data_IF_829230246796
#
_entry.id   IF_829230246796
#
_cell.length_a   1.000
_cell.length_b   1.000
_cell.length_c   1.000
_cell.angle_alpha   90.00
_cell.angle_beta   90.00
_cell.angle_gamma   90.00
#
_symmetry.space_group_name_H-M   'P 1'
#
loop_
_entity.id
_entity.type
_entity.pdbx_description
1 polymer ?
#
# COMPACT_ATOMS: atom_id res chain seq x y z
N UNK A 1 3.22 0.30 -11.19
CA UNK A 1 3.69 1.32 -9.91
C UNK A 1 3.09 0.57 -8.36
N UNK A 2 4.74 0.91 -7.74
CA UNK A 2 4.38 0.53 -6.20
C UNK A 2 4.34 1.67 -5.23
N UNK A 3 3.15 1.93 -4.52
CA UNK A 3 3.51 2.32 -3.48
C UNK A 3 3.43 2.08 -2.19
N UNK A 4 4.45 3.12 -1.22
CA UNK A 4 4.77 2.91 -0.12
C UNK A 4 4.40 3.72 0.64
N UNK A 5 4.53 3.05 2.04
CA UNK A 5 4.18 4.27 3.14
C UNK A 5 5.45 4.33 4.40
N UNK A 6 6.42 5.06 4.61
CA UNK A 6 7.31 4.79 5.58
C UNK A 6 7.63 6.12 6.37
N UNK A 7 8.05 6.05 7.38
CA UNK A 7 9.16 6.49 8.22
C UNK A 7 10.41 7.25 8.00
N UNK A 8 10.80 8.79 7.76
CA UNK A 8 11.96 8.67 7.89
C UNK A 8 12.62 10.44 8.52
N UNK A 9 13.61 10.39 9.29
CA UNK A 9 14.01 11.41 10.03
C UNK A 9 12.53 11.62 11.04
N UNK A 10 11.96 10.55 11.34
CA UNK A 10 10.87 10.94 12.30
C UNK A 10 9.43 11.43 11.68
N UNK A 11 9.25 11.57 10.45
CA UNK A 11 8.52 11.68 10.07
C UNK A 11 7.81 10.79 9.39
N UNK A 12 6.10 10.52 9.14
CA UNK A 12 5.81 9.37 8.20
C UNK A 12 5.61 10.14 6.53
N UNK A 13 5.80 9.47 5.62
CA UNK A 13 5.59 9.93 4.30
C UNK A 13 4.98 8.76 3.86
N UNK A 14 4.38 9.18 2.36
CA UNK A 14 4.11 8.40 1.15
C UNK A 14 4.78 8.70 -0.37
N UNK A 15 4.46 7.43 -0.81
CA UNK A 15 5.66 7.95 -1.97
C UNK A 15 5.46 6.61 -2.70
N UNK A 16 6.07 6.35 -3.87
CA UNK A 16 6.13 5.40 -5.18
C UNK A 16 7.83 4.61 -5.01
N UNK A 17 7.95 3.67 -5.17
CA UNK A 17 9.34 3.06 -5.12
C UNK A 17 9.57 2.96 -6.67
N UNK A 18 10.96 3.94 -7.16
CA UNK A 18 10.82 3.92 -8.77
C UNK A 18 12.89 3.40 -8.74
N UNK A 19 13.07 2.30 -9.34
CA UNK A 19 14.44 2.02 -9.53
C UNK A 19 15.39 1.94 -8.41
N UNK A 20 14.89 1.68 -7.17
CA UNK A 20 15.77 1.42 -6.03
C UNK A 20 15.49 2.83 -4.91
N UNK A 21 14.62 3.50 -5.48
CA UNK A 21 14.62 4.40 -4.78
C UNK A 21 12.78 4.99 -4.57
N UNK A 22 12.30 5.91 -3.67
CA UNK A 22 11.30 6.44 -3.57
C UNK A 22 10.84 8.03 -4.51
N UNK A 23 10.15 7.94 -4.93
CA UNK A 23 9.51 9.15 -5.16
C UNK A 23 8.73 9.90 -4.38
N UNK A 24 9.00 10.91 -3.12
CA UNK A 24 7.76 11.28 -2.73
C UNK A 24 6.62 11.72 -2.91
N UNK A 25 5.37 11.26 -2.31
CA UNK A 25 4.11 12.30 -3.05
C UNK A 25 3.79 13.65 -2.44
N UNK A 26 4.18 13.58 -0.55
CA UNK A 26 3.56 14.40 0.03
C UNK A 26 3.91 15.91 -0.73
N UNK A 27 2.66 16.33 -0.43
CA UNK A 27 2.82 17.77 -1.31
C UNK A 27 2.52 17.82 -2.43
N UNK A 28 2.73 17.20 -3.59
CA UNK A 28 2.76 16.94 -5.02
C UNK A 28 1.65 16.56 -5.66
N UNK A 29 0.60 15.94 -5.15
CA UNK A 29 -0.93 15.73 -5.68
C UNK A 29 -1.82 16.52 -5.13
N UNK A 30 -1.77 17.19 -4.13
CA UNK A 30 -2.86 17.82 -3.26
C UNK A 30 -2.63 18.68 -1.87
N UNK A 31 -2.84 19.33 -1.18
CA UNK A 31 -2.78 19.63 0.05
C UNK A 31 -3.45 18.36 1.10
N UNK A 32 -4.51 18.08 0.34
CA UNK A 32 -5.33 17.24 1.18
C UNK A 32 -5.31 15.32 1.00
N UNK A 33 -4.47 15.19 0.53
CA UNK A 33 -3.71 14.43 -0.12
C UNK A 33 -2.44 13.89 0.52
N UNK A 34 -2.36 13.13 1.79
CA UNK A 34 -1.17 13.02 3.44
C UNK A 34 -1.29 11.82 3.09
N UNK A 35 -1.78 11.14 1.81
CA UNK A 35 -1.83 9.43 2.89
C UNK A 35 -1.76 8.51 1.59
N UNK A 36 -1.62 6.99 1.34
CA UNK A 36 -2.18 6.22 0.63
C UNK A 36 -3.57 6.29 0.64
N UNK A 37 -3.63 6.34 1.70
CA UNK A 37 -5.49 5.85 1.99
C UNK A 37 -6.24 7.24 1.60
N UNK A 38 -5.68 8.33 1.46
CA UNK A 38 -6.68 9.64 1.05
C UNK A 38 -6.16 9.81 -0.40
N UNK A 39 -5.30 9.10 -1.18
CA UNK A 39 -5.31 9.29 -2.64
C UNK A 39 -5.90 8.37 -3.41
N UNK A 40 -6.10 7.05 -2.44
CA UNK A 40 -7.38 6.31 -3.02
C UNK A 40 -8.62 6.67 -3.11
N UNK A 41 -8.75 7.25 -2.07
CA UNK A 41 -10.41 7.93 -1.27
C UNK A 41 -10.66 9.00 -2.37
N UNK A 42 -9.47 9.70 -2.78
CA UNK A 42 -9.56 11.15 -3.79
C UNK A 42 -9.73 10.47 -5.41
N UNK A 43 -9.30 9.19 -5.47
CA UNK A 43 -9.10 8.75 -6.89
C UNK A 43 -7.93 9.67 -7.76
N UNK A 44 -6.91 9.70 -7.25
CA UNK A 44 -5.68 10.79 -7.64
C UNK A 44 -4.52 9.86 -8.31
N UNK A 45 -5.16 8.32 -8.33
CA UNK A 45 -3.99 7.26 -8.84
C UNK A 45 -3.52 8.00 -10.09
N UNK A 46 -4.22 8.75 -10.81
CA UNK A 46 -3.64 9.08 -12.24
C UNK A 46 -2.70 10.02 -12.04
N UNK A 47 -2.83 11.17 -11.15
CA UNK A 47 -1.48 11.99 -11.00
C UNK A 47 -0.17 11.24 -10.46
N UNK A 48 -0.88 10.17 -9.55
CA UNK A 48 0.79 9.91 -8.81
C UNK A 48 1.48 8.68 -10.03
N UNK A 49 0.72 8.16 -11.16
CA UNK A 49 1.39 7.78 -12.10
C UNK A 49 1.79 8.37 -13.36
N UNK A 50 1.17 9.63 -13.50
CA UNK A 50 1.90 10.59 -13.82
C UNK A 50 3.11 11.17 -13.17
N UNK A 51 3.55 11.21 -12.28
CA UNK A 51 4.38 11.67 -11.68
C UNK A 51 5.09 10.17 -11.37
N UNK A 52 5.24 9.33 -11.63
CA UNK A 52 6.23 8.00 -11.46
C UNK A 52 6.69 8.23 -12.74
N UNK A 53 6.10 8.34 -14.00
CA UNK A 53 6.61 8.69 -15.29
C UNK A 53 7.81 9.74 -15.25
N UNK A 54 7.48 10.76 -14.82
CA UNK A 54 8.18 12.18 -15.03
C UNK A 54 9.42 12.55 -14.08
N UNK A 55 9.16 11.94 -12.95
CA UNK A 55 9.98 11.87 -12.09
C UNK A 55 11.06 10.73 -11.93
N UNK A 56 12.17 11.25 -10.76
CA UNK A 56 13.58 10.14 -10.85
C UNK A 56 13.23 10.58 -9.31
N UNK A 57 13.77 9.03 -8.35
CA UNK A 57 13.48 9.06 -6.84
C UNK A 57 14.52 9.99 -6.45
N UNK A 58 13.44 10.64 -5.41
CA UNK A 58 14.51 11.49 -4.16
C UNK A 58 14.79 10.96 -3.19
N UNK A 59 14.26 10.18 -2.86
CA UNK A 59 14.92 9.64 -1.79
C UNK A 59 15.40 8.00 -1.65
N UNK A 60 16.11 7.86 -1.12
CA UNK A 60 16.86 5.85 -0.79
C UNK A 60 16.14 5.25 -0.45
N UNK A 61 16.15 4.15 -0.52
CA UNK A 61 15.34 3.43 0.12
C UNK A 61 16.16 2.73 1.96
N UNK A 62 17.62 2.83 1.64
CA UNK A 62 18.44 2.96 3.12
C UNK A 62 18.54 4.03 4.24
N UNK A 63 17.25 5.34 3.55
CA UNK A 63 16.90 6.56 4.50
C UNK A 63 16.10 5.57 5.03
N UNK A 64 15.13 5.21 5.00
CA UNK A 64 13.83 4.86 5.70
C UNK A 64 13.34 3.73 6.30
N UNK A 65 12.35 3.35 6.82
CA UNK A 65 11.59 2.35 8.11
C UNK A 65 10.25 2.08 7.24
N UNK A 66 10.24 0.67 6.60
CA UNK A 66 9.00 0.22 5.84
C UNK A 66 7.79 0.51 7.32
N UNK A 67 6.66 1.29 6.66
CA UNK A 67 5.67 0.74 7.35
C UNK A 67 4.56 0.41 6.72
N UNK A 68 3.46 -0.45 7.28
CA UNK A 68 2.19 -0.78 6.72
C UNK A 68 1.52 0.45 5.80
N UNK A 69 1.15 -0.25 4.79
CA UNK A 69 0.92 0.46 3.06
C UNK A 69 -0.24 1.53 4.23
N UNK A 70 -1.03 1.04 4.77
CA UNK A 70 -1.82 1.89 5.24
C UNK A 70 -1.81 1.75 6.51
N UNK A 71 -1.75 2.92 7.58
CA UNK A 71 -1.49 2.24 9.07
C UNK A 71 -2.92 2.32 9.48
N UNK A 72 -3.78 3.12 8.99
CA UNK A 72 -5.03 3.23 9.95
C UNK A 72 -6.40 2.98 8.75
N UNK A 73 -6.18 1.55 8.35
CA UNK A 73 -7.14 0.90 7.81
C UNK A 73 -8.82 1.10 8.49
N UNK A 74 -9.29 0.98 8.11
CA UNK A 74 -10.86 1.44 8.77
C UNK A 74 -11.75 -0.10 8.73
N UNK A 75 -11.48 -1.20 7.74
CA UNK A 75 -11.62 -2.73 7.93
C UNK A 75 -10.69 -3.03 6.88
N UNK A 76 -10.27 -4.69 7.74
CA UNK A 76 -9.50 -5.41 7.22
C UNK A 76 -10.40 -6.76 6.82
N UNK A 77 -10.58 -6.89 5.00
CA UNK A 77 -11.36 -8.28 5.14
C UNK A 77 -9.59 -9.33 4.82
N UNK A 78 -10.28 -10.31 5.29
CA UNK A 78 -9.59 -11.74 5.53
C UNK A 78 -9.89 -12.74 4.50
N UNK A 79 -8.99 -13.31 3.42
CA UNK A 79 -9.93 -14.64 2.70
C UNK A 79 -9.19 -15.68 2.74
N UNK A 80 -9.71 -16.44 3.83
CA UNK A 80 -9.22 -17.85 4.74
C UNK A 80 -9.19 -18.70 3.31
N UNK A 81 -8.22 -19.62 3.67
CA UNK A 81 -8.44 -20.91 2.82
C UNK A 81 -8.17 -20.32 1.12
N UNK A 82 -7.42 -19.58 0.97
CA UNK A 82 -8.03 -19.21 -0.65
C UNK A 82 -6.69 -20.00 -1.40
N UNK A 83 -5.46 -20.59 -0.86
CA UNK A 83 -4.14 -21.15 -1.82
C UNK A 83 -4.95 -22.66 -1.10
N UNK A 84 -5.03 -23.47 -2.28
CA UNK A 84 -5.20 -25.00 -2.88
C UNK A 84 -4.03 -25.53 -1.35
N UNK A 85 -3.00 -25.41 -1.20
CA UNK A 85 -2.18 -26.31 -0.33
C UNK A 85 -2.52 -25.79 1.29
N UNK A 86 -2.99 -24.58 1.15
CA UNK A 86 -3.45 -24.51 2.46
C UNK A 86 -5.00 -25.39 3.06
N UNK A 87 -5.72 -25.39 1.83
CA UNK A 87 -6.82 -26.22 1.96
C UNK A 87 -6.40 -27.56 2.06
N UNK A 88 -5.79 -28.43 1.48
CA UNK A 88 -4.76 -29.75 1.79
C UNK A 88 -4.36 -29.72 3.13
N UNK A 89 -4.02 -28.98 3.78
CA UNK A 89 -3.30 -29.06 5.06
C UNK A 89 -4.29 -28.86 6.03
N UNK A 90 -5.33 -28.22 5.99
CA UNK A 90 -6.61 -27.90 6.71
C UNK A 90 -7.21 -29.28 6.63
N UNK A 91 -7.44 -30.23 5.84
CA UNK A 91 -8.15 -31.28 5.49
C UNK A 91 -9.49 -30.88 5.05
N UNK A 92 -9.95 -29.75 4.73
CA UNK A 92 -11.41 -28.87 4.52
C UNK A 92 -11.84 -29.06 3.18
N UNK A 93 -13.08 -29.52 2.72
CA UNK A 93 -13.14 -29.53 1.43
C UNK A 93 -13.15 -28.44 0.22
N UNK A 94 -12.79 -28.46 -0.89
CA UNK A 94 -13.50 -27.25 -1.99
C UNK A 94 -14.39 -26.49 -1.67
N UNK A 95 -14.51 -25.23 -1.57
CA UNK A 95 -15.60 -24.54 -1.42
C UNK A 95 -15.70 -23.79 -3.00
N UNK A 96 -16.57 -23.82 -3.50
CA UNK A 96 -17.12 -22.43 -4.69
C UNK A 96 -16.91 -21.13 -4.18
N UNK A 97 -17.19 -20.62 -3.32
CA UNK A 97 -17.01 -19.01 -2.37
C UNK A 97 -15.58 -19.50 -1.84
N UNK A 98 -15.00 -18.31 -1.74
CA UNK A 98 -14.11 -18.37 -0.89
C UNK A 98 -14.76 -17.78 0.74
N UNK A 99 -13.99 -18.37 1.70
CA UNK A 99 -14.89 -17.79 3.40
C UNK A 99 -13.35 -16.18 3.23
N UNK A 100 -14.50 -14.93 3.97
CA UNK A 100 -14.35 -13.82 3.98
C UNK A 100 -14.46 -13.66 5.56
N UNK A 101 -13.65 -13.15 6.29
CA UNK A 101 -13.57 -13.04 7.57
C UNK A 101 -13.19 -10.99 8.02
N UNK A 102 -13.66 -10.39 8.30
CA UNK A 102 -13.37 -9.33 8.87
C UNK A 102 -12.41 -8.60 10.12
N UNK A 103 -12.15 -8.11 10.23
CA UNK A 103 -11.15 -7.41 11.13
C UNK A 103 -10.77 -6.04 11.19
N UNK A 104 -10.95 -5.25 12.63
CA UNK A 104 -10.96 -3.95 12.97
C UNK A 104 -9.27 -3.63 13.31
N UNK A 105 -8.89 -2.83 12.46
CA UNK A 105 -7.66 -2.31 12.83
C UNK A 105 -7.40 -1.30 14.46
#
# INVERSE_FOLDING_TARGET
>A
MKLITYARMGKVGFGIIKNGGIIELNDRIGNDVTSIKSLLKKNEQKKAQDIYEEMTPDISLSEITYLPVIPDPEKIFCVGLNYLEHKKETGRPDVDNPTIFTRFA
#
